data_IF_591193126333
#
_entry.id   IF_591193126333
#
_cell.length_a   1.000
_cell.length_b   1.000
_cell.length_c   1.000
_cell.angle_alpha   90.00
_cell.angle_beta   90.00
_cell.angle_gamma   90.00
#
_symmetry.space_group_name_H-M   'P 1'
#
loop_
_entity.id
_entity.type
_entity.pdbx_description
1 polymer ?
#
# COMPACT_ATOMS: atom_id res chain seq x y z
N UNK A 1 3.95 -9.93 -24.47
CA UNK A 1 4.11 -10.95 -23.01
C UNK A 1 4.50 -10.07 -21.87
N UNK A 2 3.47 -9.81 -20.75
CA UNK A 2 4.08 -8.93 -19.52
C UNK A 2 5.47 -9.87 -19.18
N UNK A 3 6.00 -9.04 -18.82
CA UNK A 3 7.71 -8.63 -18.49
C UNK A 3 7.72 -9.27 -16.84
N UNK A 4 7.72 -10.31 -16.48
CA UNK A 4 7.77 -11.03 -15.02
C UNK A 4 8.58 -10.42 -14.01
N UNK A 5 9.73 -9.47 -14.71
CA UNK A 5 10.10 -8.73 -13.83
C UNK A 5 9.57 -7.74 -13.14
N UNK A 6 9.18 -6.96 -13.81
CA UNK A 6 8.02 -5.61 -14.04
C UNK A 6 6.95 -5.99 -12.90
N UNK A 7 6.58 -7.70 -13.48
CA UNK A 7 5.24 -7.98 -12.37
C UNK A 7 6.08 -8.15 -11.08
N UNK A 8 6.95 -8.83 -10.90
CA UNK A 8 7.65 -9.05 -9.21
C UNK A 8 8.13 -8.43 -8.44
N UNK A 9 8.13 -7.19 -9.14
CA UNK A 9 8.55 -5.34 -8.37
C UNK A 9 7.56 -4.97 -7.75
N UNK A 10 6.28 -4.84 -8.89
CA UNK A 10 5.22 -4.82 -8.41
C UNK A 10 4.54 -5.57 -7.75
N UNK A 11 4.57 -6.78 -7.23
CA UNK A 11 4.01 -7.75 -6.30
C UNK A 11 5.34 -7.28 -4.93
N UNK A 12 6.28 -7.02 -5.13
CA UNK A 12 7.01 -7.16 -3.97
C UNK A 12 7.01 -5.24 -3.17
N UNK A 13 6.68 -4.45 -3.99
CA UNK A 13 6.13 -3.30 -3.50
C UNK A 13 4.91 -3.10 -2.66
N UNK A 14 3.78 -3.78 -3.79
CA UNK A 14 2.75 -3.64 -2.61
C UNK A 14 2.94 -4.72 -1.67
N UNK A 15 3.56 -5.85 -1.30
CA UNK A 15 3.32 -6.81 -0.04
C UNK A 15 4.29 -5.23 1.34
N UNK A 16 5.41 -4.59 0.72
CA UNK A 16 5.77 -3.49 1.81
C UNK A 16 4.55 -2.42 2.38
N UNK A 17 3.83 -2.05 1.11
CA UNK A 17 2.86 -1.14 1.39
C UNK A 17 1.71 -1.46 2.52
N UNK A 18 1.62 -3.05 2.32
CA UNK A 18 0.09 -3.93 3.01
C UNK A 18 1.27 -3.99 4.05
N UNK A 19 2.22 -4.01 4.61
CA UNK A 19 2.92 -4.28 6.21
C UNK A 19 3.47 -2.99 6.71
N UNK A 20 3.34 -2.29 5.54
CA UNK A 20 3.36 -1.01 6.62
C UNK A 20 1.93 -0.42 7.21
N UNK A 21 0.36 -0.76 6.09
CA UNK A 21 -0.56 -0.14 6.68
C UNK A 21 -0.89 -1.16 7.80
N UNK A 22 -0.65 -2.20 8.11
CA UNK A 22 -0.54 -2.87 8.73
C UNK A 22 -0.18 -2.68 10.57
N UNK A 23 1.33 -2.00 10.61
CA UNK A 23 1.78 -1.45 11.86
C UNK A 23 1.33 0.16 11.58
N UNK A 24 1.10 1.12 10.54
CA UNK A 24 -0.01 1.86 11.23
C UNK A 24 -1.22 1.89 11.75
N UNK A 25 -1.98 0.72 11.32
CA UNK A 25 -3.39 0.44 12.03
C UNK A 25 -3.03 -0.36 13.58
N UNK A 26 -2.23 -0.62 14.13
CA UNK A 26 -1.67 -0.96 15.43
C UNK A 26 -1.58 0.05 15.66
N UNK A 27 -0.21 1.10 15.11
CA UNK A 27 -0.39 1.87 15.81
C UNK A 27 -0.92 2.99 16.08
N UNK A 28 -2.65 3.40 15.20
CA UNK A 28 -3.60 4.01 15.77
C UNK A 28 -4.67 3.54 16.38
N UNK A 29 -4.42 1.93 16.73
CA UNK A 29 -5.16 1.05 17.61
C UNK A 29 -4.63 1.24 19.21
N UNK A 30 -3.43 1.62 19.56
CA UNK A 30 -2.63 1.90 20.55
C UNK A 30 -2.21 2.93 20.87
N UNK A 31 -2.60 3.82 20.40
CA UNK A 31 -2.13 5.08 20.90
C UNK A 31 -3.42 5.89 21.25
N UNK A 32 -3.36 6.68 22.49
CA UNK A 32 -5.39 7.02 22.64
C UNK A 32 -4.95 8.74 22.23
N UNK A 33 -4.36 9.40 21.41
CA UNK A 33 -4.23 10.89 21.31
C UNK A 33 -4.36 11.83 20.46
N UNK A 34 -5.53 12.35 20.66
CA UNK A 34 -6.19 12.84 19.11
C UNK A 34 -5.33 13.58 18.26
N UNK A 35 -4.16 14.15 18.30
CA UNK A 35 -3.31 14.44 17.62
C UNK A 35 -2.38 13.64 16.66
N UNK A 36 -1.98 12.31 17.80
CA UNK A 36 -1.43 11.34 16.59
C UNK A 36 -2.41 10.12 15.84
N UNK A 37 -3.84 10.30 16.00
CA UNK A 37 -4.94 9.70 15.40
C UNK A 37 -4.80 10.69 13.48
N UNK A 38 -4.80 11.81 14.20
CA UNK A 38 -4.53 12.92 12.30
C UNK A 38 -3.42 12.20 11.69
N UNK A 39 -2.24 12.61 11.94
CA UNK A 39 -1.34 12.34 11.67
C UNK A 39 -1.40 10.74 11.10
N UNK A 40 -1.28 9.81 12.08
CA UNK A 40 -1.56 8.26 11.04
C UNK A 40 -3.06 8.14 10.08
N UNK A 41 -4.10 8.53 10.55
CA UNK A 41 -4.95 8.85 9.40
C UNK A 41 -4.46 9.03 8.27
N UNK A 42 -3.65 10.30 7.99
CA UNK A 42 -3.40 10.89 6.63
C UNK A 42 -2.11 9.96 5.97
N UNK A 43 -1.50 9.50 6.90
CA UNK A 43 -0.21 8.06 6.33
C UNK A 43 -0.80 7.18 6.10
N UNK A 44 -1.82 6.50 6.49
CA UNK A 44 -3.18 5.06 6.27
C UNK A 44 -3.45 5.55 5.08
N UNK A 45 -4.36 6.66 4.87
CA UNK A 45 -4.95 7.39 3.30
C UNK A 45 -3.41 7.40 2.33
N UNK A 46 -2.91 8.04 2.55
CA UNK A 46 -1.71 8.18 1.83
C UNK A 46 -1.41 6.61 0.98
N UNK A 47 -0.66 5.64 1.82
CA UNK A 47 -0.08 4.60 1.54
C UNK A 47 -1.75 3.52 0.65
N UNK A 48 -2.28 3.75 1.47
CA UNK A 48 -4.08 3.35 0.83
C UNK A 48 -4.06 3.69 -0.72
N UNK A 49 -3.92 4.92 -1.41
CA UNK A 49 -3.94 5.50 -2.16
C UNK A 49 -2.69 4.85 -3.14
N UNK A 50 -1.68 4.62 -2.31
CA UNK A 50 -0.06 4.11 -3.45
C UNK A 50 -0.43 2.91 -3.95
N UNK A 51 -0.74 2.04 -2.65
CA UNK A 51 -1.39 0.58 -2.49
C UNK A 51 -2.51 0.42 -3.80
N UNK A 52 -3.38 0.87 -4.07
CA UNK A 52 -4.72 1.35 -5.56
C UNK A 52 -3.78 1.64 -6.50
N UNK A 53 -3.31 2.46 -6.59
CA UNK A 53 -2.24 3.00 -7.70
C UNK A 53 -1.50 1.71 -8.17
N UNK A 54 -0.37 0.97 -7.58
CA UNK A 54 0.33 0.06 -7.59
C UNK A 54 -0.60 -1.38 -8.45
N UNK A 55 -2.01 -1.45 -7.83
CA UNK A 55 -2.97 -2.73 -8.39
C UNK A 55 -3.36 -2.30 -9.61
N UNK A 56 -3.83 -1.12 -10.09
CA UNK A 56 -3.96 -0.37 -11.12
C UNK A 56 -2.96 -0.90 -12.27
N UNK A 57 -1.43 -0.83 -11.69
CA UNK A 57 -0.52 -0.94 -12.56
C UNK A 57 -0.55 -2.19 -12.73
N UNK A 58 -0.20 -3.35 -11.60
CA UNK A 58 -0.28 -4.95 -11.83
C UNK A 58 -1.42 -5.77 -13.01
N UNK A 59 -2.91 -4.82 -12.69
CA UNK A 59 -3.99 -5.42 -13.24
C UNK A 59 -3.78 -4.86 -15.18
N UNK A 60 -3.36 -3.80 -15.37
CA UNK A 60 -2.72 -3.52 -16.14
C UNK A 60 -1.76 -3.90 -17.16
N UNK A 61 -0.07 -4.69 -16.58
CA UNK A 61 0.44 -5.56 -16.94
C UNK A 61 -0.02 -6.88 -17.21
N UNK A 62 -0.76 -7.41 -16.26
CA UNK A 62 -1.54 -8.70 -16.42
C UNK A 62 -2.34 -8.81 -17.88
N UNK A 63 -3.57 -7.42 -17.39
CA UNK A 63 -4.23 -7.84 -19.11
C UNK A 63 -3.40 -6.97 -20.79
N UNK A 64 -2.24 -6.33 -20.34
CA UNK A 64 -1.45 -6.57 -21.67
C UNK A 64 -0.48 -8.32 -22.26
N UNK A 65 -0.87 -8.76 -21.20
CA UNK A 65 -0.67 -9.97 -21.68
C UNK A 65 -1.54 -11.22 -22.62
#
# INVERSE_FOLDING_TARGET
MADPEALAEIEQRIAIIRDNLRELVEQAAGYSGAADDELNSDRIATQQAQLDALLKERDALLKKK
#
